data_IF_694785533585
#
_entry.id   IF_694785533585
#
_cell.length_a   1.000
_cell.length_b   1.000
_cell.length_c   1.000
_cell.angle_alpha   90.00
_cell.angle_beta   90.00
_cell.angle_gamma   90.00
#
_symmetry.space_group_name_H-M   'P 1'
#
loop_
_entity.id
_entity.type
_entity.pdbx_description
1 polymer ?
#
# COMPACT_ATOMS: atom_id res chain seq x y z
N UNK A 1 -27.22 22.02 41.57
CA UNK A 1 -26.44 22.07 40.79
C UNK A 1 -25.48 20.92 40.00
N UNK A 2 -26.03 20.86 38.72
CA UNK A 2 -25.20 19.49 37.96
C UNK A 2 -24.24 20.84 37.02
N UNK A 3 -23.13 20.71 37.15
CA UNK A 3 -22.49 21.60 35.83
C UNK A 3 -21.13 20.66 36.44
N UNK A 4 -20.97 19.10 36.01
CA UNK A 4 -19.60 18.97 36.07
C UNK A 4 -19.70 17.42 34.83
N UNK A 5 -20.05 17.24 33.67
CA UNK A 5 -20.07 16.27 33.19
C UNK A 5 -19.97 16.96 31.64
N UNK A 6 -18.88 17.37 31.15
CA UNK A 6 -19.21 18.33 29.87
C UNK A 6 -17.27 18.21 29.58
N UNK A 7 -16.53 18.01 30.15
CA UNK A 7 -15.20 18.09 29.85
C UNK A 7 -14.21 16.83 29.40
N UNK A 8 -14.93 15.83 29.31
CA UNK A 8 -14.74 14.37 29.01
C UNK A 8 -14.85 13.78 27.77
N UNK A 9 -15.14 14.75 26.71
CA UNK A 9 -15.63 14.00 25.77
C UNK A 9 -14.92 14.78 24.16
N UNK A 10 -13.93 15.10 24.98
CA UNK A 10 -12.91 16.09 23.66
C UNK A 10 -11.87 15.73 23.16
N UNK A 11 -11.20 14.13 23.90
CA UNK A 11 -9.98 13.64 23.72
C UNK A 11 -10.05 12.47 22.69
N UNK A 12 -10.78 12.03 22.12
CA UNK A 12 -11.40 11.04 21.26
C UNK A 12 -11.19 11.03 19.62
N UNK A 13 -10.44 12.67 19.58
CA UNK A 13 -10.82 12.31 18.02
C UNK A 13 -9.33 12.18 17.20
N UNK A 14 -8.34 11.73 18.04
CA UNK A 14 -6.78 12.42 17.58
C UNK A 14 -5.84 10.66 17.17
N UNK A 15 -6.66 9.91 16.38
CA UNK A 15 -5.98 8.72 15.63
C UNK A 15 -6.35 8.94 14.05
N UNK A 16 -5.58 9.83 13.18
CA UNK A 16 -5.46 9.84 12.22
C UNK A 16 -4.23 9.03 12.19
N UNK A 17 -4.37 8.01 11.66
CA UNK A 17 -2.96 6.78 11.06
C UNK A 17 -2.92 7.50 9.88
N UNK A 18 -1.50 8.36 9.69
CA UNK A 18 -1.18 8.37 8.69
C UNK A 18 -1.00 7.16 8.42
N UNK A 19 -1.11 6.92 6.65
CA UNK A 19 -0.70 5.58 5.84
C UNK A 19 0.51 6.18 5.12
N UNK A 20 1.72 5.44 5.76
CA UNK A 20 3.15 5.65 5.07
C UNK A 20 2.71 6.03 3.37
N UNK A 21 2.69 6.88 3.04
CA UNK A 21 3.08 6.76 1.32
C UNK A 21 4.06 6.17 0.64
N UNK A 22 3.71 4.83 0.42
CA UNK A 22 4.64 3.95 -0.19
C UNK A 22 5.53 4.80 -1.39
N UNK A 23 6.51 5.36 -1.42
CA UNK A 23 6.91 5.95 -3.05
C UNK A 23 7.70 4.29 -3.77
N UNK A 24 6.67 3.81 -4.54
CA UNK A 24 6.98 2.75 -5.72
C UNK A 24 8.33 2.70 -5.98
N UNK A 25 8.48 3.95 -6.51
CA UNK A 25 9.61 4.19 -7.45
C UNK A 25 10.92 3.90 -7.02
N UNK A 26 11.12 4.71 -5.37
CA UNK A 26 12.45 4.45 -5.00
C UNK A 26 12.55 2.39 -4.56
N UNK A 27 11.46 2.33 -4.20
CA UNK A 27 11.18 0.42 -4.08
C UNK A 27 11.82 -0.33 -5.39
N UNK A 28 10.95 0.26 -6.32
CA UNK A 28 11.57 -0.76 -7.75
C UNK A 28 12.84 -0.35 -8.21
N UNK A 29 13.36 0.80 -8.32
CA UNK A 29 14.57 1.45 -7.95
C UNK A 29 15.65 0.42 -7.53
N UNK A 30 15.35 -0.33 -5.90
CA UNK A 30 16.31 -1.14 -5.63
C UNK A 30 16.24 -2.42 -5.80
N UNK A 31 15.51 -2.76 -7.03
CA UNK A 31 14.99 -4.16 -7.58
C UNK A 31 15.94 -4.76 -8.96
N UNK A 32 17.03 -5.67 -9.08
CA UNK A 32 16.88 -5.82 -10.35
C UNK A 32 16.06 -6.40 -11.58
N UNK A 33 16.10 -5.86 -12.74
CA UNK A 33 15.34 -6.41 -13.70
C UNK A 33 15.68 -7.92 -14.23
N UNK A 34 14.58 -8.67 -14.83
CA UNK A 34 13.18 -8.36 -14.55
C UNK A 34 12.32 -8.63 -13.67
N UNK A 35 11.11 -7.65 -13.64
CA UNK A 35 10.47 -8.25 -12.29
C UNK A 35 9.54 -8.60 -12.79
N UNK A 36 8.57 -9.69 -12.01
CA UNK A 36 7.08 -10.34 -11.92
C UNK A 36 6.57 -9.96 -10.99
N UNK A 37 5.09 -9.66 -11.49
CA UNK A 37 4.30 -10.03 -10.84
C UNK A 37 3.34 -11.61 -9.96
N UNK A 38 4.47 -11.46 -8.75
CA UNK A 38 3.43 -12.80 -8.05
C UNK A 38 1.73 -12.88 -7.49
N UNK A 39 1.95 -11.70 -6.72
CA UNK A 39 0.69 -11.03 -6.09
C UNK A 39 -0.26 -10.45 -6.47
N UNK A 40 -1.31 -10.19 -6.35
CA UNK A 40 -1.98 -9.15 -6.86
C UNK A 40 -3.30 -9.15 -5.58
N UNK A 41 -3.10 -7.90 -4.83
CA UNK A 41 -4.30 -8.20 -3.87
C UNK A 41 -5.44 -6.11 -4.00
N UNK A 42 -6.21 -6.17 -3.85
CA UNK A 42 -7.25 -5.22 -3.53
C UNK A 42 -7.29 -4.30 -2.29
N UNK A 43 -7.13 -3.11 -1.99
CA UNK A 43 -7.08 -2.35 -0.79
C UNK A 43 -8.09 -1.38 -1.26
N UNK A 44 -9.28 -1.03 -0.75
CA UNK A 44 -10.25 -0.22 -0.66
C UNK A 44 -9.63 1.33 -0.54
N UNK A 45 -10.30 2.41 -1.15
CA UNK A 45 -10.81 2.26 -2.14
C UNK A 45 -10.19 2.87 -3.38
N UNK A 46 -10.15 1.31 -4.40
CA UNK A 46 -9.61 1.63 -5.18
C UNK A 46 -8.01 1.26 -5.85
N UNK A 47 -7.04 0.92 -5.04
CA UNK A 47 -5.77 0.40 -5.26
C UNK A 47 -5.66 -0.79 -4.83
N UNK A 48 -4.43 -1.20 -5.55
CA UNK A 48 -4.15 -2.29 -5.74
C UNK A 48 -2.84 -2.81 -5.10
N UNK A 49 -2.44 -3.92 -4.25
CA UNK A 49 -1.41 -4.41 -3.65
C UNK A 49 -0.29 -4.86 -4.59
N UNK A 50 0.55 -4.83 -5.39
CA UNK A 50 1.45 -6.00 -5.98
C UNK A 50 2.36 -6.48 -5.45
N UNK A 51 2.42 -7.80 -5.00
CA UNK A 51 3.56 -8.66 -4.59
C UNK A 51 4.30 -8.83 -5.67
N UNK A 52 6.06 -7.86 -5.88
CA UNK A 52 6.75 -8.28 -6.91
C UNK A 52 7.57 -9.72 -6.48
N UNK A 53 8.19 -10.11 -7.57
CA UNK A 53 9.45 -10.95 -7.61
C UNK A 53 10.40 -9.99 -8.54
N UNK A 54 11.46 -9.98 -7.78
CA UNK A 54 13.17 -9.73 -8.93
C UNK A 54 13.68 -11.03 -9.57
N UNK A 55 14.97 -10.22 -10.46
CA UNK A 55 15.80 -11.39 -10.62
C UNK A 55 16.60 -12.13 -9.47
N UNK A 56 16.39 -11.63 -8.68
CA UNK A 56 17.60 -12.53 -7.46
C UNK A 56 16.27 -13.32 -6.41
N UNK A 57 15.24 -13.35 -7.13
CA UNK A 57 14.03 -13.78 -5.72
C UNK A 57 13.66 -13.14 -4.83
N UNK A 58 14.38 -12.04 -4.99
CA UNK A 58 13.10 -11.00 -3.69
C UNK A 58 12.21 -10.59 -3.95
N UNK A 59 11.31 -11.05 -2.82
CA UNK A 59 9.96 -10.31 -2.84
C UNK A 59 9.88 -8.60 -2.45
N UNK A 60 9.30 -7.87 -3.26
CA UNK A 60 8.92 -6.61 -2.70
C UNK A 60 7.34 -6.42 -2.78
N UNK A 61 6.64 -5.40 -2.34
CA UNK A 61 5.09 -4.87 -2.21
C UNK A 61 5.54 -3.54 -2.94
N UNK A 62 4.55 -3.15 -3.87
CA UNK A 62 4.25 -2.04 -4.21
C UNK A 62 2.37 -1.49 -4.01
N UNK A 63 2.29 -0.30 -3.82
CA UNK A 63 1.00 0.29 -4.12
C UNK A 63 0.64 0.80 -5.03
N UNK A 64 -0.26 0.27 -6.32
CA UNK A 64 -0.69 1.17 -7.33
C UNK A 64 -2.29 1.54 -7.46
N UNK A 65 -2.42 2.14 -8.34
CA UNK A 65 -4.27 2.12 -8.45
C UNK A 65 -4.88 0.96 -9.62
N UNK A 66 -5.61 1.01 -8.64
CA UNK A 66 -6.35 -0.53 -9.11
C UNK A 66 -6.65 -0.32 -10.80
N UNK A 67 -5.58 -1.71 -11.41
CA UNK A 67 -5.64 -2.31 -12.97
C UNK A 67 -6.07 -3.28 -13.23
N UNK A 68 -7.30 -3.60 -13.32
CA UNK A 68 -7.82 -4.74 -13.41
C UNK A 68 -7.16 -5.71 -14.94
N UNK A 69 -6.31 -4.90 -15.60
CA UNK A 69 -5.52 -5.72 -16.96
C UNK A 69 -3.92 -6.34 -16.57
N UNK A 70 -4.09 -6.03 -15.36
CA UNK A 70 -2.53 -6.50 -14.50
C UNK A 70 -2.71 -8.16 -14.09
N UNK A 71 -1.79 -8.80 -14.43
CA UNK A 71 -2.00 -10.35 -14.46
C UNK A 71 -0.55 -11.08 -13.43
N UNK A 72 -0.83 -12.07 -12.65
CA UNK A 72 0.10 -13.08 -12.24
C UNK A 72 0.79 -13.50 -13.24
N UNK A 73 2.25 -13.60 -12.71
CA UNK A 73 3.25 -14.17 -13.74
C UNK A 73 3.45 -13.40 -14.91
N UNK A 74 2.85 -11.90 -14.59
CA UNK A 74 3.32 -10.75 -15.55
C UNK A 74 4.45 -10.19 -15.76
N UNK A 75 5.54 -9.90 -16.57
CA UNK A 75 6.45 -8.82 -16.25
C UNK A 75 5.70 -7.51 -16.31
N UNK A 76 5.99 -6.92 -14.73
CA UNK A 76 5.62 -5.70 -14.48
C UNK A 76 6.65 -4.71 -15.05
N UNK A 77 6.00 -3.72 -16.01
CA UNK A 77 6.43 -2.73 -16.64
C UNK A 77 5.42 -1.81 -16.11
N UNK A 78 7.20 -0.30 -15.31
CA UNK A 78 6.41 0.57 -15.20
C UNK A 78 5.76 1.82 -16.10
#
# INVERSE_FOLDING_TARGET
MKRSRILLLLFLFSCTASKPVIDNLQIIAKHPKPIKVFGIGNWKPGYSVLTLIDANNQYFVITTKQNDTLKRGAIYIQ
#
